data_IF_149424067575
#
_entry.id   IF_149424067575
#
_cell.length_a   1.000
_cell.length_b   1.000
_cell.length_c   1.000
_cell.angle_alpha   90.00
_cell.angle_beta   90.00
_cell.angle_gamma   90.00
#
_symmetry.space_group_name_H-M   'P 1'
#
loop_
_entity.id
_entity.type
_entity.pdbx_description
1 polymer ?
#
# COMPACT_ATOMS: atom_id res chain seq x y z
N UNK A 1 4.83 -10.84 -11.55
CA UNK A 1 3.78 -11.33 -10.56
C UNK A 1 4.60 -10.13 -9.34
N UNK A 2 3.96 -9.35 -8.77
CA UNK A 2 4.75 -8.78 -7.38
C UNK A 2 3.30 -8.46 -6.48
N UNK A 3 3.62 -8.70 -5.23
CA UNK A 3 3.40 -8.79 -4.16
C UNK A 3 3.71 -7.96 -2.89
N UNK A 4 3.18 -7.58 -1.97
CA UNK A 4 2.96 -6.78 -0.75
C UNK A 4 1.70 -6.71 0.23
N UNK A 5 2.34 -8.32 0.92
CA UNK A 5 1.45 -8.58 2.33
C UNK A 5 1.72 -8.99 3.92
N UNK A 6 0.75 -9.28 4.93
CA UNK A 6 1.21 -9.60 5.94
C UNK A 6 1.83 -11.03 6.34
N UNK A 7 2.25 -11.77 5.13
CA UNK A 7 2.85 -12.55 5.10
C UNK A 7 4.40 -12.58 4.22
N UNK A 8 4.33 -11.99 3.61
CA UNK A 8 5.39 -11.28 2.81
C UNK A 8 5.48 -10.39 2.06
N UNK A 9 6.89 -10.14 1.90
CA UNK A 9 6.93 -8.61 0.99
C UNK A 9 7.82 -8.91 -0.48
N UNK A 10 7.93 -10.27 -0.43
CA UNK A 10 8.05 -10.82 -2.26
C UNK A 10 7.79 -12.21 -2.06
N UNK A 11 8.07 -12.55 -3.89
CA UNK A 11 7.11 -13.78 -4.00
C UNK A 11 7.69 -14.83 -3.17
N UNK A 12 9.27 -14.82 -2.94
CA UNK A 12 9.64 -15.92 -2.29
C UNK A 12 9.32 -15.94 -0.87
N UNK A 13 9.11 -15.07 0.20
CA UNK A 13 8.97 -14.95 1.36
C UNK A 13 7.41 -15.45 1.49
N UNK A 14 6.25 -14.67 0.97
CA UNK A 14 5.15 -15.15 0.38
C UNK A 14 4.86 -16.96 0.43
N UNK A 15 5.20 -17.56 -0.92
CA UNK A 15 5.74 -18.87 -0.71
C UNK A 15 6.40 -19.61 0.33
N UNK A 16 7.18 -19.31 1.18
CA UNK A 16 7.59 -19.69 2.11
C UNK A 16 7.18 -19.62 3.43
N UNK A 17 6.37 -18.68 3.12
CA UNK A 17 5.03 -18.28 4.47
C UNK A 17 4.28 -19.51 4.67
N UNK A 18 3.76 -19.47 3.35
CA UNK A 18 2.25 -20.78 2.80
C UNK A 18 3.25 -22.10 2.77
N UNK A 19 4.16 -22.29 2.80
CA UNK A 19 4.49 -23.68 3.00
C UNK A 19 5.21 -23.79 4.20
N UNK A 20 4.76 -23.07 5.24
CA UNK A 20 5.23 -23.15 6.21
C UNK A 20 4.05 -22.81 7.54
N UNK A 21 2.76 -22.86 6.56
CA UNK A 21 1.75 -22.56 7.60
C UNK A 21 1.85 -21.23 8.32
N UNK A 22 2.88 -19.99 7.89
CA UNK A 22 2.93 -18.65 9.11
C UNK A 22 1.63 -17.93 8.81
N UNK A 23 1.41 -17.45 9.40
CA UNK A 23 0.44 -16.82 9.31
C UNK A 23 0.64 -15.10 9.60
N UNK A 24 0.20 -13.93 8.80
CA UNK A 24 0.45 -12.93 9.36
C UNK A 24 -0.58 -11.72 9.81
N UNK A 25 -1.60 -12.74 10.39
CA UNK A 25 -2.92 -11.91 11.48
C UNK A 25 -2.17 -11.85 13.06
N UNK A 26 -2.21 -10.68 13.35
CA UNK A 26 -1.97 -10.34 14.56
C UNK A 26 -3.06 -9.87 15.68
N UNK A 27 -3.24 -9.72 17.14
CA UNK A 27 -4.12 -9.39 17.40
C UNK A 27 -3.59 -7.94 17.48
N UNK A 28 -3.90 -6.58 17.23
CA UNK A 28 -3.94 -5.24 17.33
C UNK A 28 -5.50 -4.80 18.53
N UNK A 29 -4.29 -4.79 19.84
CA UNK A 29 -5.10 -3.99 20.98
C UNK A 29 -5.57 -3.02 20.66
N UNK A 30 -5.04 -2.10 20.53
CA UNK A 30 -5.78 -0.66 20.06
C UNK A 30 -7.40 -0.68 18.68
N UNK A 31 -7.82 -1.87 18.49
CA UNK A 31 -8.96 -1.69 17.78
C UNK A 31 -9.77 -2.99 18.84
N UNK A 32 -9.75 -3.23 20.06
CA UNK A 32 -10.00 -3.48 21.26
C UNK A 32 -10.74 -2.63 21.80
N UNK A 33 -9.63 -2.00 22.47
CA UNK A 33 -9.95 -0.85 23.44
C UNK A 33 -11.07 0.27 22.42
N UNK A 34 -11.33 0.13 20.97
CA UNK A 34 -11.58 0.97 20.50
C UNK A 34 -13.23 0.49 20.46
N UNK A 35 -13.34 -0.69 20.68
CA UNK A 35 -14.12 -1.42 21.26
C UNK A 35 -15.03 -2.35 19.68
N UNK A 36 -14.12 -2.64 18.80
CA UNK A 36 -14.47 -3.75 17.90
C UNK A 36 -14.28 -5.16 17.94
N UNK A 37 -14.99 -5.66 17.62
CA UNK A 37 -15.48 -6.61 17.89
C UNK A 37 -14.34 -7.83 17.91
N UNK A 38 -13.45 -7.48 16.73
CA UNK A 38 -12.45 -8.33 16.18
C UNK A 38 -11.22 -7.30 16.17
N UNK A 39 -10.19 -8.04 17.09
CA UNK A 39 -9.01 -7.40 16.74
C UNK A 39 -7.70 -7.58 16.39
N UNK A 40 -7.95 -8.98 15.33
CA UNK A 40 -7.47 -9.18 14.57
C UNK A 40 -7.36 -8.44 13.08
N UNK A 41 -5.85 -8.37 13.24
CA UNK A 41 -5.42 -7.76 11.61
C UNK A 41 -4.61 -8.54 10.81
N UNK A 42 -4.16 -8.22 9.46
CA UNK A 42 -3.58 -8.38 8.82
C UNK A 42 -2.25 -7.31 9.06
N UNK A 43 -0.80 -7.67 9.72
CA UNK A 43 0.20 -6.72 9.83
C UNK A 43 0.68 -7.00 8.58
N UNK A 44 0.38 -5.97 7.68
CA UNK A 44 1.35 -5.50 6.61
C UNK A 44 2.81 -4.63 7.02
N UNK A 45 3.77 -5.29 6.57
CA UNK A 45 4.90 -4.21 6.87
C UNK A 45 4.55 -2.80 6.10
N UNK A 46 5.26 -1.60 6.57
CA UNK A 46 5.21 -0.12 6.15
C UNK A 46 6.20 -0.12 5.05
N UNK A 47 5.60 0.77 3.99
CA UNK A 47 6.72 1.03 2.74
C UNK A 47 7.36 2.09 3.28
N UNK A 48 8.49 1.88 2.50
CA UNK A 48 9.61 3.29 2.34
C UNK A 48 9.27 3.74 1.18
N UNK A 49 8.80 4.79 1.01
CA UNK A 49 9.19 5.12 -0.72
C UNK A 49 9.70 6.33 -0.92
N UNK A 50 10.87 6.41 0.04
CA UNK A 50 11.92 7.54 -0.11
C UNK A 50 12.92 7.03 -1.64
N UNK A 51 13.17 5.94 -1.21
CA UNK A 51 14.14 5.54 -2.51
C UNK A 51 13.84 5.69 -4.24
N UNK A 52 11.76 6.10 -3.98
CA UNK A 52 11.48 5.53 -5.27
C UNK A 52 10.46 6.82 -5.28
N UNK A 53 10.63 7.68 -4.50
CA UNK A 53 9.39 8.78 -5.12
C UNK A 53 9.97 10.28 -4.33
N UNK A 54 9.27 11.11 -5.11
CA UNK A 54 10.22 12.72 -4.38
C UNK A 54 8.99 13.01 -3.35
N UNK A 55 9.74 13.71 -2.67
CA UNK A 55 8.90 14.28 -1.24
C UNK A 55 7.35 14.51 -1.83
N UNK A 56 7.64 14.84 -3.02
CA UNK A 56 5.74 15.80 -3.29
C UNK A 56 4.93 14.82 -3.56
N UNK A 57 5.51 13.74 -4.41
CA UNK A 57 4.63 12.07 -4.63
C UNK A 57 4.69 11.87 -3.73
N UNK A 58 5.14 11.45 -2.23
CA UNK A 58 5.37 10.94 -1.62
C UNK A 58 3.99 11.33 -0.27
N UNK A 59 3.77 12.65 -0.91
CA UNK A 59 2.34 13.57 0.26
C UNK A 59 1.18 13.03 -0.70
N UNK A 60 0.88 12.69 -1.75
CA UNK A 60 -0.04 12.13 -2.05
C UNK A 60 -0.47 10.69 -2.21
N UNK A 61 0.32 9.82 -1.37
CA UNK A 61 0.29 8.57 -1.62
C UNK A 61 -0.28 8.06 -0.06
N UNK A 62 -1.51 7.59 -0.39
CA UNK A 62 -1.88 6.94 1.05
C UNK A 62 -1.47 5.70 0.90
N UNK A 63 -1.60 4.65 2.27
CA UNK A 63 -1.41 3.39 2.41
C UNK A 63 -1.32 2.41 1.57
N UNK A 64 -2.24 2.20 1.06
CA UNK A 64 -2.97 1.52 0.18
C UNK A 64 -2.18 1.58 -1.40
N UNK A 65 -2.25 2.83 -1.83
CA UNK A 65 -1.11 3.51 -2.90
C UNK A 65 0.27 2.53 -2.65
N UNK A 66 0.49 3.15 -1.56
CA UNK A 66 2.29 2.68 -1.41
C UNK A 66 2.19 0.83 -1.80
N UNK A 67 1.03 0.06 -1.26
CA UNK A 67 1.65 -1.17 -1.23
C UNK A 67 0.88 -1.64 -2.85
N UNK A 68 0.43 -1.54 -3.61
CA UNK A 68 -0.35 -1.24 -5.02
C UNK A 68 1.45 -0.92 -5.46
N UNK A 69 1.82 0.02 -5.52
CA UNK A 69 3.08 0.40 -6.13
C UNK A 69 4.01 -0.19 -5.92
N UNK A 70 4.41 -1.15 -4.80
CA UNK A 70 5.40 -1.73 -4.42
C UNK A 70 5.06 -3.11 -5.42
N UNK A 71 3.75 -3.34 -5.40
CA UNK A 71 3.79 -4.62 -6.13
C UNK A 71 3.52 -4.41 -7.37
N UNK A 72 3.39 -3.42 -7.95
CA UNK A 72 3.16 -2.67 -9.31
C UNK A 72 4.85 -2.95 -9.88
N UNK A 73 5.77 -2.37 -9.11
CA UNK A 73 7.44 -2.29 -9.32
C UNK A 73 7.66 -3.57 -8.93
N UNK A 74 7.98 -4.63 -8.51
CA UNK A 74 8.21 -5.72 -8.35
C UNK A 74 7.36 -7.14 -9.61
N UNK A 75 6.51 -6.28 -10.15
CA UNK A 75 5.60 -6.89 -10.99
C UNK A 75 6.24 -6.43 -12.57
N UNK A 76 6.32 -5.70 -12.50
CA UNK A 76 7.27 -5.54 -13.70
C UNK A 76 8.98 -5.56 -13.68
N UNK A 77 9.25 -5.86 -12.22
CA UNK A 77 10.98 -6.54 -12.53
C UNK A 77 10.80 -8.20 -13.17
N UNK A 78 9.75 -8.30 -12.37
CA UNK A 78 9.48 -9.94 -12.28
C UNK A 78 9.15 -10.55 -13.76
N UNK A 79 8.58 -9.32 -14.55
CA UNK A 79 8.30 -9.39 -16.19
C UNK A 79 9.45 -8.98 -17.12
N UNK A 80 10.65 -8.60 -16.21
CA UNK A 80 11.57 -7.57 -17.02
C UNK A 80 11.41 -6.62 -18.22
N UNK A 81 9.78 -5.97 -17.50
CA UNK A 81 9.83 -4.70 -18.18
C UNK A 81 10.51 -3.61 -17.43
N UNK A 82 11.80 -3.12 -18.10
CA UNK A 82 12.05 -1.56 -17.73
C UNK A 82 11.31 -0.40 -18.27
N UNK A 83 12.08 0.64 -17.69
CA UNK A 83 11.14 2.07 -18.19
C UNK A 83 11.54 2.15 -19.96
N UNK A 84 12.57 1.31 -20.86
CA UNK A 84 12.55 2.25 -22.09
C UNK A 84 11.79 0.98 -22.70
N UNK A 85 11.31 -0.11 -22.06
CA UNK A 85 10.29 -0.58 -22.51
C UNK A 85 8.66 0.14 -22.33
N UNK A 86 8.70 0.43 -21.15
CA UNK A 86 7.58 1.35 -20.78
C UNK A 86 7.08 2.30 -21.93
N UNK A 87 8.45 3.55 -22.30
CA UNK A 87 8.43 4.34 -23.01
C UNK A 87 8.15 4.41 -24.79
N UNK A 88 8.29 2.76 -24.82
CA UNK A 88 7.99 2.55 -26.48
C UNK A 88 7.07 1.72 -27.05
N UNK A 89 5.98 1.39 -25.39
CA UNK A 89 4.72 0.73 -26.02
C UNK A 89 3.91 1.24 -25.05
N UNK A 90 2.53 0.53 -25.66
CA UNK A 90 1.10 0.99 -24.33
C UNK A 90 1.05 0.06 -23.57
N UNK A 91 1.39 0.23 -22.34
CA UNK A 91 1.01 -0.52 -21.32
C UNK A 91 -0.09 0.12 -20.20
N UNK A 92 -0.89 -0.92 -20.20
CA UNK A 92 -2.57 -0.76 -19.61
C UNK A 92 -2.31 -0.34 -17.66
N UNK A 93 -2.76 0.04 -16.97
CA UNK A 93 -3.16 -0.35 -15.70
C UNK A 93 -4.67 -0.82 -15.07
N UNK A 94 -4.85 -1.58 -14.58
CA UNK A 94 -6.61 -1.88 -13.77
C UNK A 94 -5.94 -2.17 -12.43
N UNK A 95 -6.21 -1.17 -11.61
CA UNK A 95 -6.18 -0.75 -9.84
C UNK A 95 -7.84 -1.14 -9.49
N UNK A 96 -8.18 -2.21 -8.81
CA UNK A 96 -9.01 -2.23 -7.85
C UNK A 96 -9.05 -1.98 -6.14
N UNK A 97 -9.51 -1.27 -5.34
CA UNK A 97 -9.61 -0.36 -4.38
C UNK A 97 -10.84 -0.82 -3.91
N UNK A 98 -11.20 -1.35 -2.49
CA UNK A 98 -12.63 -1.05 -2.27
C UNK A 98 -12.62 0.07 -0.84
N UNK A 99 -11.29 -0.13 -0.02
CA UNK A 99 -11.04 0.47 1.00
C UNK A 99 -10.58 1.73 1.33
N UNK A 100 -10.85 2.84 0.09
CA UNK A 100 -10.11 3.91 0.46
C UNK A 100 -10.80 4.83 1.05
N UNK A 101 -11.70 4.55 2.47
CA UNK A 101 -12.61 5.22 2.99
C UNK A 101 -11.64 6.34 4.12
N UNK A 102 -10.62 5.56 4.58
CA UNK A 102 -9.22 6.07 5.53
C UNK A 102 -9.11 7.46 5.05
N UNK A 103 -7.90 6.98 3.65
CA UNK A 103 -7.60 8.34 3.04
C UNK A 103 -8.76 9.47 3.06
N UNK A 104 -10.07 9.48 2.53
CA UNK A 104 -11.32 10.33 2.73
C UNK A 104 -11.02 11.44 3.62
N UNK A 105 -11.73 10.14 4.90
CA UNK A 105 -11.97 10.71 5.82
C UNK A 105 -10.24 11.39 6.32
N UNK A 106 -9.20 11.39 6.76
CA UNK A 106 -8.18 11.76 6.65
C UNK A 106 -8.21 13.08 6.27
N UNK A 107 -8.53 13.00 4.58
CA UNK A 107 -8.30 14.68 4.05
C UNK A 107 -9.25 15.33 4.78
N UNK A 108 -10.42 15.08 4.91
CA UNK A 108 -11.47 16.19 5.36
C UNK A 108 -11.41 16.41 7.01
N UNK A 109 -10.65 15.52 7.70
CA UNK A 109 -10.32 15.91 8.94
C UNK A 109 -9.09 16.93 9.25
N UNK A 110 -7.95 16.78 8.36
CA UNK A 110 -6.91 17.83 7.98
C UNK A 110 -7.48 19.14 7.43
N UNK A 111 -8.58 18.95 6.23
CA UNK A 111 -9.11 20.18 5.65
C UNK A 111 -9.87 20.63 6.68
N UNK A 112 -10.54 20.54 7.94
CA UNK A 112 -11.35 20.90 9.18
C UNK A 112 -10.22 21.69 10.08
N UNK A 113 -9.05 21.03 9.97
CA UNK A 113 -7.84 21.89 11.10
C UNK A 113 -7.60 23.03 10.59
N UNK A 114 -7.07 22.95 8.87
CA UNK A 114 -6.09 23.89 8.45
C UNK A 114 -6.82 24.62 7.20
N UNK A 115 -8.01 24.25 6.77
CA UNK A 115 -9.07 24.96 5.70
C UNK A 115 -7.83 25.24 4.62
N UNK A 116 -7.03 24.13 4.52
CA UNK A 116 -5.87 24.16 3.37
C UNK A 116 -6.34 23.29 2.23
N UNK A 117 -6.90 23.06 0.93
CA UNK A 117 -7.44 21.92 0.06
C UNK A 117 -5.98 21.22 -0.39
N UNK A 118 -4.60 22.20 -0.63
CA UNK A 118 -3.39 21.67 -1.04
C UNK A 118 -2.92 21.20 -0.01
N UNK A 119 -3.13 21.62 0.91
CA UNK A 119 -2.24 20.89 2.33
C UNK A 119 -2.51 19.44 2.78
N UNK A 120 -3.88 19.36 2.13
CA UNK A 120 -4.56 18.19 2.35
C UNK A 120 -4.14 16.75 1.60
N UNK A 121 -3.48 17.07 0.71
CA UNK A 121 -2.91 16.25 -0.33
C UNK A 121 -4.57 15.91 -1.01
N UNK A 122 -4.41 15.19 -2.60
CA UNK A 122 -5.46 14.32 -2.96
C UNK A 122 -5.55 13.09 -2.82
N UNK A 123 -6.01 12.04 -2.24
CA UNK A 123 -5.84 10.59 -2.36
C UNK A 123 -5.98 10.03 -3.27
#
# INVERSE_FOLDING_TARGET
MGIWSCIGTSLDEVRDALYQGRSGIILDQSRKDAGFRSGLVGNVPKVDLKPFLSRSARSYTHEETQFAYMATRQALDHAGIDMDYLEHNEVGIIYGNDSAVDASVSAVDKFRQVHDSVACGSG
#
